data_IF_930545348246
#
_entry.id   IF_930545348246
#
_cell.length_a   1.000
_cell.length_b   1.000
_cell.length_c   1.000
_cell.angle_alpha   90.00
_cell.angle_beta   90.00
_cell.angle_gamma   90.00
#
_symmetry.space_group_name_H-M   'P 1'
#
loop_
_entity.id
_entity.type
_entity.pdbx_description
1 polymer ?
#
# COMPACT_ATOMS: atom_id res chain seq x y z
N UNK A 1 23.08 -2.37 14.31
CA UNK A 1 21.66 -2.45 13.62
C UNK A 1 20.21 -2.94 13.67
N UNK A 2 19.06 -2.12 13.78
CA UNK A 2 18.09 -2.49 14.05
C UNK A 2 17.10 -3.57 13.36
N UNK A 3 16.39 -4.33 14.12
CA UNK A 3 15.62 -5.00 13.15
C UNK A 3 14.02 -4.43 13.38
N UNK A 4 14.02 -4.59 11.99
CA UNK A 4 12.54 -3.66 11.40
C UNK A 4 11.37 -4.69 10.53
N UNK A 5 9.84 -4.96 10.95
CA UNK A 5 9.38 -5.33 10.51
C UNK A 5 7.97 -4.93 9.64
N UNK A 6 8.22 -5.05 8.18
CA UNK A 6 7.17 -4.51 7.41
C UNK A 6 6.19 -5.44 6.96
N UNK A 7 5.20 -5.02 6.39
CA UNK A 7 3.69 -5.76 6.07
C UNK A 7 3.36 -5.33 4.65
N UNK A 8 3.12 -6.24 3.39
CA UNK A 8 2.50 -6.39 2.38
C UNK A 8 1.30 -6.94 2.33
N UNK A 9 0.46 -5.92 2.20
CA UNK A 9 -1.01 -6.12 2.45
C UNK A 9 -1.21 -6.86 0.57
N UNK A 10 -0.92 -7.08 0.12
CA UNK A 10 -1.34 -7.96 -1.69
C UNK A 10 -1.46 -6.42 -2.46
N UNK A 11 -1.68 -7.11 -3.75
CA UNK A 11 -1.80 -6.31 -5.00
C UNK A 11 -2.27 -4.97 -4.84
N UNK A 12 -2.11 -3.67 -5.34
CA UNK A 12 -2.61 -2.73 -5.80
C UNK A 12 -3.49 -3.52 -7.04
N UNK A 13 -4.81 -2.64 -6.07
CA UNK A 13 -6.27 -3.19 -7.22
C UNK A 13 -7.23 -4.10 -6.56
N UNK A 14 -6.78 -4.85 -5.37
CA UNK A 14 -7.48 -5.48 -4.40
C UNK A 14 -8.61 -4.96 -3.85
N UNK A 15 -8.75 -3.74 -3.58
CA UNK A 15 -9.49 -2.63 -3.40
C UNK A 15 -10.55 -2.58 -4.28
N UNK A 16 -10.46 -2.83 -5.23
CA UNK A 16 -11.24 -2.61 -6.70
C UNK A 16 -11.64 -0.99 -6.64
N UNK A 17 -13.00 -0.80 -6.83
CA UNK A 17 -13.07 0.71 -7.08
C UNK A 17 -13.04 1.55 -5.51
N UNK A 18 -12.75 1.06 -4.37
CA UNK A 18 -12.40 1.69 -2.82
C UNK A 18 -11.46 2.50 -3.38
N UNK A 19 -11.44 3.81 -3.60
CA UNK A 19 -10.65 5.51 -3.59
C UNK A 19 -10.09 5.42 -2.32
N UNK A 20 -10.44 4.61 -1.20
CA UNK A 20 -10.21 5.00 0.64
C UNK A 20 -9.39 3.83 0.70
N UNK A 21 -9.03 2.94 -0.28
CA UNK A 21 -8.17 1.55 0.01
C UNK A 21 -6.96 1.58 0.52
N UNK A 22 -5.92 2.70 -0.44
CA UNK A 22 -4.70 2.96 0.12
C UNK A 22 -4.59 3.39 2.05
N UNK A 23 -5.38 4.06 1.78
CA UNK A 23 -5.49 5.11 3.46
C UNK A 23 -5.81 3.81 4.45
N UNK A 24 -7.05 2.96 3.99
CA UNK A 24 -7.38 2.09 4.97
C UNK A 24 -5.63 0.96 5.22
N UNK A 25 -5.14 0.57 4.29
CA UNK A 25 -3.70 -0.12 4.55
C UNK A 25 -2.51 0.91 5.29
N UNK A 26 -2.61 1.93 4.90
CA UNK A 26 -1.55 3.12 5.79
C UNK A 26 -2.53 2.65 7.68
N UNK A 27 -3.36 3.05 7.59
CA UNK A 27 -3.81 2.84 9.11
C UNK A 27 -4.27 1.50 9.69
N UNK A 28 -4.19 0.49 9.34
CA UNK A 28 -3.97 -1.20 9.49
C UNK A 28 -2.69 -1.01 10.20
N UNK A 29 -1.31 -0.26 9.06
CA UNK A 29 0.31 -0.07 8.95
C UNK A 29 0.48 0.11 9.87
N UNK A 30 -0.45 1.73 10.91
CA UNK A 30 0.14 1.89 11.79
C UNK A 30 -0.50 1.35 12.90
N UNK A 31 -1.36 1.01 12.94
CA UNK A 31 -2.15 0.34 14.36
C UNK A 31 -2.31 -0.80 14.64
N UNK A 32 -0.80 -1.77 13.94
CA UNK A 32 0.07 -2.73 14.07
C UNK A 32 1.31 -2.47 14.60
N UNK A 33 1.84 -1.12 14.47
CA UNK A 33 3.19 -0.63 14.96
C UNK A 33 3.79 -1.44 13.32
N UNK A 34 3.39 -1.25 12.29
CA UNK A 34 4.62 -1.83 11.34
C UNK A 34 5.46 -0.55 11.12
N UNK A 35 6.87 -1.12 10.82
CA UNK A 35 8.04 0.05 10.28
C UNK A 35 7.86 0.02 8.66
N UNK A 36 7.56 -0.62 7.93
CA UNK A 36 6.63 0.18 6.34
C UNK A 36 6.08 -0.84 5.51
N UNK A 37 5.57 0.00 4.86
CA UNK A 37 4.22 -0.63 3.99
C UNK A 37 5.05 -1.09 2.36
N UNK A 38 4.75 -2.24 1.74
CA UNK A 38 5.32 -2.53 0.30
C UNK A 38 3.97 -2.50 -0.50
N UNK A 39 4.38 -2.36 -1.57
CA UNK A 39 2.71 -2.22 -2.89
C UNK A 39 3.66 -3.05 -3.88
N UNK A 40 3.05 -4.23 -4.70
CA UNK A 40 3.72 -4.79 -5.69
C UNK A 40 3.59 -3.39 -6.32
N UNK A 41 4.64 -3.37 -7.21
CA UNK A 41 4.27 -2.77 -8.90
C UNK A 41 3.70 -3.47 -9.61
N UNK A 42 2.61 -3.68 -10.78
CA UNK A 42 1.77 -4.13 -11.30
C UNK A 42 1.55 -3.61 -12.53
N UNK A 43 2.30 -3.83 -14.01
CA UNK A 43 1.92 -3.17 -14.91
C UNK A 43 0.62 -4.09 -15.78
N UNK A 44 0.93 -5.52 -15.31
CA UNK A 44 -0.15 -6.42 -16.29
C UNK A 44 -1.18 -7.24 -15.77
N UNK A 45 -2.26 -7.06 -15.73
CA UNK A 45 -3.42 -7.48 -15.29
C UNK A 45 -4.82 -7.34 -15.33
N UNK A 46 -5.74 -7.96 -14.75
CA UNK A 46 -7.10 -7.63 -14.74
C UNK A 46 -7.83 -6.54 -14.26
N UNK A 47 -7.02 -6.32 -13.12
CA UNK A 47 -7.44 -5.36 -12.17
C UNK A 47 -6.96 -3.53 -12.37
N UNK A 48 -7.49 -2.66 -11.95
CA UNK A 48 -7.21 -1.44 -11.71
C UNK A 48 -5.69 -1.54 -11.37
N UNK A 49 -5.08 -1.27 -11.76
CA UNK A 49 -3.41 -1.08 -12.12
C UNK A 49 -2.90 0.74 -11.82
N UNK A 50 -2.84 1.29 -10.73
CA UNK A 50 -1.95 2.65 -10.13
C UNK A 50 -0.68 2.38 -10.61
N UNK A 51 -0.13 3.53 -11.15
CA UNK A 51 0.86 3.67 -11.18
C UNK A 51 1.72 3.79 -9.90
N UNK A 52 2.76 2.99 -9.88
CA UNK A 52 4.04 2.69 -8.49
C UNK A 52 4.32 4.33 -7.83
N UNK A 53 4.63 4.51 -8.51
CA UNK A 53 4.84 6.23 -8.18
C UNK A 53 4.09 7.15 -7.13
N UNK A 54 3.07 7.04 -7.92
CA UNK A 54 1.40 7.71 -7.74
C UNK A 54 1.09 6.65 -6.24
N UNK A 55 0.96 5.78 -6.18
CA UNK A 55 0.89 4.86 -5.24
C UNK A 55 1.33 5.10 -4.56
N UNK A 56 2.91 5.35 -4.30
CA UNK A 56 3.84 5.20 -3.06
C UNK A 56 3.23 6.92 -2.62
N UNK A 57 3.29 7.73 -3.33
CA UNK A 57 3.08 9.24 -3.11
C UNK A 57 1.60 9.22 -2.36
N UNK A 58 0.42 8.87 -2.25
CA UNK A 58 -0.61 8.85 -1.90
C UNK A 58 -0.65 8.50 -0.39
N UNK A 59 0.36 7.05 -0.29
CA UNK A 59 0.58 6.49 1.18
C UNK A 59 1.33 7.07 2.00
N UNK A 60 2.43 8.24 1.48
CA UNK A 60 2.96 8.84 1.83
C UNK A 60 2.26 10.21 2.68
N UNK A 61 1.32 10.50 1.99
CA UNK A 61 0.02 11.30 2.07
C UNK A 61 -0.78 11.35 3.46
N UNK A 62 -0.67 10.06 3.74
CA UNK A 62 -1.67 9.61 4.47
C UNK A 62 -0.91 9.27 5.87
N UNK A 63 0.28 8.82 5.83
CA UNK A 63 1.26 8.87 7.23
C UNK A 63 1.48 9.55 8.04
#
# INVERSE_FOLDING_TARGET
MSIAIGYMPGAYGEGGEDSGYLRKLVEVGDKHGYDSLWLSDRIVGEKFSLEPMMACSMVLAYS
#
